data_IF_633460878221
#
_entry.id   IF_633460878221
#
_cell.length_a   1.000
_cell.length_b   1.000
_cell.length_c   1.000
_cell.angle_alpha   90.00
_cell.angle_beta   90.00
_cell.angle_gamma   90.00
#
_symmetry.space_group_name_H-M   'P 1'
#
loop_
_entity.id
_entity.type
_entity.pdbx_description
1 polymer ?
#
# COMPACT_ATOMS: atom_id res chain seq x y z
N UNK A 1 -5.99 12.52 -1.00
CA UNK A 1 -4.87 11.26 -1.26
C UNK A 1 -6.52 10.34 -0.63
N UNK A 2 -7.50 10.49 -1.09
CA UNK A 2 -8.40 10.41 0.17
C UNK A 2 -9.17 9.02 -0.47
N UNK A 3 -9.26 8.30 -1.14
CA UNK A 3 -9.74 7.16 -2.33
C UNK A 3 -8.93 6.47 -2.79
N UNK A 4 -7.78 6.27 -1.94
CA UNK A 4 -6.79 5.62 -2.27
C UNK A 4 -6.58 4.43 -1.11
N UNK A 5 -6.68 3.14 -0.92
CA UNK A 5 -6.22 2.57 -0.28
C UNK A 5 -4.88 1.16 -0.13
N UNK A 6 -4.32 0.52 0.69
CA UNK A 6 -2.80 -0.23 -0.25
C UNK A 6 -3.64 -1.95 0.41
N UNK A 7 -2.69 -2.74 -0.78
CA UNK A 7 -3.52 -3.64 -0.79
C UNK A 7 -2.11 -4.37 -1.47
N UNK A 8 -1.44 -5.74 -1.18
CA UNK A 8 -0.85 -6.65 -1.88
C UNK A 8 -1.16 -7.54 -2.65
N UNK A 9 -2.36 -8.28 -2.38
CA UNK A 9 -3.55 -9.55 -3.88
C UNK A 9 -2.56 -10.45 -3.37
N UNK A 10 -2.00 -10.72 -2.05
CA UNK A 10 -0.92 -11.72 -1.59
C UNK A 10 -2.22 -13.27 -2.03
N UNK A 11 -1.74 -14.39 -2.07
CA UNK A 11 0.08 -14.71 -2.88
C UNK A 11 0.14 -14.40 -3.61
N UNK A 12 -0.69 -13.89 -4.87
CA UNK A 12 -0.57 -13.56 -5.77
C UNK A 12 0.27 -12.03 -6.45
N UNK A 13 0.57 -11.29 -7.18
CA UNK A 13 1.38 -9.82 -7.50
C UNK A 13 2.26 -9.31 -6.82
N UNK A 14 3.43 -10.39 -6.66
CA UNK A 14 4.59 -9.82 -5.58
C UNK A 14 5.15 -8.35 -5.80
N UNK A 15 5.17 -7.15 -5.43
CA UNK A 15 5.70 -6.38 -6.10
C UNK A 15 7.29 -6.33 -5.89
N UNK A 16 8.26 -5.45 -6.96
CA UNK A 16 9.76 -5.31 -7.14
C UNK A 16 10.06 -4.89 -5.55
N UNK A 17 10.68 -6.00 -5.08
CA UNK A 17 12.25 -7.03 -5.61
C UNK A 17 11.90 -8.17 -5.55
N UNK A 18 10.52 -8.03 -5.02
CA UNK A 18 9.90 -9.92 -5.05
C UNK A 18 9.43 -10.29 -6.56
N UNK A 19 9.08 -10.02 -7.14
CA UNK A 19 8.88 -10.07 -8.36
C UNK A 19 8.77 -11.63 -8.73
N UNK A 20 8.39 -12.94 -9.31
CA UNK A 20 8.27 -14.15 -9.62
C UNK A 20 8.15 -14.92 -8.56
N UNK A 21 7.75 -14.45 -7.78
CA UNK A 21 7.80 -15.14 -6.18
C UNK A 21 6.67 -15.35 -5.79
N UNK A 22 6.00 -16.16 -4.52
CA UNK A 22 4.67 -16.06 -3.86
C UNK A 22 4.83 -14.68 -3.44
N UNK A 23 3.66 -14.08 -3.21
CA UNK A 23 3.70 -12.72 -1.95
C UNK A 23 3.14 -13.06 -0.93
N UNK A 24 3.45 -12.17 -0.41
CA UNK A 24 3.12 -12.04 1.31
C UNK A 24 3.00 -10.58 1.86
N UNK A 25 1.80 -10.44 2.32
CA UNK A 25 0.99 -9.17 3.25
C UNK A 25 2.32 -8.12 3.75
N UNK A 26 3.63 -8.65 4.18
CA UNK A 26 4.51 -8.42 4.55
C UNK A 26 5.57 -7.29 3.04
N UNK A 27 5.22 -8.00 2.29
CA UNK A 27 5.44 -6.73 1.27
C UNK A 27 4.78 -5.14 0.51
N UNK A 28 3.97 -5.19 1.59
CA UNK A 28 2.72 -3.89 1.48
C UNK A 28 3.53 -2.18 1.39
N UNK A 29 4.48 -2.58 2.39
CA UNK A 29 5.81 -1.42 1.83
C UNK A 29 6.22 -1.27 1.20
N UNK A 30 6.43 -2.30 0.07
CA UNK A 30 7.06 -1.51 -1.65
C UNK A 30 6.20 -1.01 -2.11
N UNK A 31 4.75 -1.26 -1.96
CA UNK A 31 3.42 -0.46 -2.60
C UNK A 31 3.33 0.79 -2.09
N UNK A 32 3.53 1.05 -0.84
CA UNK A 32 3.64 2.35 -0.03
C UNK A 32 4.69 3.39 -0.79
N UNK A 33 5.91 2.83 -0.63
CA UNK A 33 7.01 3.68 -1.02
C UNK A 33 7.17 3.74 -2.55
N UNK A 34 6.73 2.96 -3.51
CA UNK A 34 6.58 3.50 -4.66
C UNK A 34 5.18 4.18 -5.14
N UNK A 35 4.35 4.00 -4.18
CA UNK A 35 3.22 5.36 -4.55
C UNK A 35 3.49 6.64 -3.79
N UNK A 36 4.27 6.92 -2.41
CA UNK A 36 5.09 7.82 -2.40
C UNK A 36 6.05 8.49 -3.50
N UNK A 37 7.00 7.81 -4.30
CA UNK A 37 7.37 8.29 -5.18
C UNK A 37 6.63 8.58 -6.34
N UNK A 38 5.82 8.10 -6.72
CA UNK A 38 4.58 8.35 -7.88
C UNK A 38 3.81 9.31 -7.63
N UNK A 39 3.58 10.06 -6.17
CA UNK A 39 2.46 11.26 -5.73
C UNK A 39 3.91 12.19 -5.46
N UNK A 40 5.20 11.89 -5.61
CA UNK A 40 5.90 13.18 -4.81
C UNK A 40 5.60 13.45 -3.22
N UNK A 41 5.77 12.34 -2.27
CA UNK A 41 5.37 12.66 -1.09
C UNK A 41 5.90 11.34 -0.26
N UNK A 42 5.83 11.91 1.26
CA UNK A 42 6.78 11.28 1.94
C UNK A 42 5.98 9.86 1.93
N UNK A 43 6.88 8.82 2.42
CA UNK A 43 6.50 7.19 2.87
C UNK A 43 5.06 7.15 4.02
N UNK A 44 5.69 7.64 5.16
CA UNK A 44 5.00 8.02 6.10
C UNK A 44 3.70 8.90 5.84
N UNK A 45 3.31 9.82 5.39
CA UNK A 45 2.17 10.29 4.97
C UNK A 45 1.38 9.67 4.30
N UNK A 46 1.74 8.31 2.55
CA UNK A 46 0.95 7.96 2.57
C UNK A 46 0.56 6.90 3.22
N UNK A 47 1.19 6.11 4.24
CA UNK A 47 0.61 5.20 5.33
C UNK A 47 -0.04 5.60 5.84
N UNK A 48 -0.15 6.96 6.62
CA UNK A 48 -1.13 7.46 7.19
C UNK A 48 -2.19 7.99 6.50
N UNK A 49 -2.25 8.40 5.59
CA UNK A 49 -3.68 8.85 4.63
C UNK A 49 -4.66 7.53 4.43
N UNK A 50 -3.72 7.02 3.55
CA UNK A 50 -4.03 5.23 3.07
C UNK A 50 -4.58 4.65 4.50
N UNK A 51 -4.01 4.68 5.27
CA UNK A 51 -4.50 3.77 6.59
C UNK A 51 -6.04 4.46 6.99
N UNK A 52 -5.97 6.00 7.13
CA UNK A 52 -7.26 6.21 7.36
C UNK A 52 -8.59 6.28 6.47
N UNK A 53 -8.30 6.34 5.41
CA UNK A 53 -8.90 5.97 4.23
C UNK A 53 -9.35 4.94 4.09
N UNK A 54 -8.65 3.39 4.89
CA UNK A 54 -9.21 2.55 5.34
C UNK A 54 -9.78 2.18 6.24
N UNK A 55 -9.63 2.80 7.16
CA UNK A 55 -10.17 3.17 8.53
C UNK A 55 -11.62 3.56 8.17
N UNK A 56 -11.95 4.46 7.70
CA UNK A 56 -13.38 4.72 7.14
C UNK A 56 -13.83 3.74 6.16
N UNK A 57 -13.40 3.46 5.23
CA UNK A 57 -14.09 2.64 3.95
C UNK A 57 -14.53 1.29 5.11
N UNK A 58 -13.57 0.29 5.39
CA UNK A 58 -13.50 -0.66 6.19
C UNK A 58 -14.24 -1.02 7.22
N UNK A 59 -14.50 0.37 8.12
CA UNK A 59 -15.00 0.28 9.73
C UNK A 59 -16.25 1.24 10.19
N UNK A 60 -16.34 2.03 8.92
CA UNK A 60 -16.94 3.69 9.39
C UNK A 60 -16.15 4.68 10.17
N UNK A 61 -14.94 4.38 10.70
CA UNK A 61 -14.68 5.34 11.51
C UNK A 61 -14.11 6.92 11.07
#
# INVERSE_FOLDING_TARGET
>A
MDRIVLETDSPYMAPEPNRGKRNDSRNIKYVAEKLAQIKGLDTQEVIDVTNQNARRLLFGE
#
